data_IF_120054404831
#
_entry.id   IF_120054404831
#
_cell.length_a   1.000
_cell.length_b   1.000
_cell.length_c   1.000
_cell.angle_alpha   90.00
_cell.angle_beta   90.00
_cell.angle_gamma   90.00
#
_symmetry.space_group_name_H-M   'P 1'
#
loop_
_entity.id
_entity.type
_entity.pdbx_description
1 polymer ?
#
# COMPACT_ATOMS: atom_id res chain seq x y z
N UNK A 1 -0.68 14.68 4.62
CA UNK A 1 -0.38 13.56 5.69
C UNK A 1 0.28 12.62 5.71
N UNK A 2 1.67 12.41 5.56
CA UNK A 2 2.58 11.27 5.36
C UNK A 2 2.24 9.98 6.35
N UNK A 3 1.20 9.29 5.90
CA UNK A 3 1.51 8.12 6.25
C UNK A 3 2.47 6.99 6.28
N UNK A 4 2.54 5.84 7.24
CA UNK A 4 3.40 4.86 6.90
C UNK A 4 2.27 3.29 6.95
N UNK A 5 2.54 2.72 6.03
CA UNK A 5 1.73 2.21 5.76
C UNK A 5 2.56 0.64 5.51
N UNK A 6 2.02 -0.42 6.00
CA UNK A 6 2.30 -1.90 5.98
C UNK A 6 2.24 -2.42 4.06
N UNK A 7 2.47 -3.22 4.18
CA UNK A 7 2.58 -3.79 2.53
C UNK A 7 2.30 -5.20 2.73
N UNK A 8 1.03 -5.88 2.43
CA UNK A 8 0.54 -7.18 2.28
C UNK A 8 0.66 -7.73 0.61
N UNK A 9 0.43 -8.94 0.80
CA UNK A 9 0.12 -9.63 -0.15
C UNK A 9 -1.20 -9.45 -1.32
N UNK A 10 -1.06 -9.45 -2.40
CA UNK A 10 -2.41 -9.47 -2.97
C UNK A 10 -3.33 -10.71 -2.48
N UNK A 11 -4.68 -10.51 -2.13
CA UNK A 11 -5.64 -11.61 -1.84
C UNK A 11 -5.50 -12.40 -0.53
N UNK A 12 -4.15 -11.35 0.35
CA UNK A 12 -4.04 -11.63 1.84
C UNK A 12 -5.26 -10.95 2.45
N UNK A 13 -5.70 -12.12 3.64
CA UNK A 13 -6.22 -11.51 4.48
C UNK A 13 -6.29 -11.04 5.38
N UNK A 14 -6.75 -9.46 5.49
CA UNK A 14 -6.28 -8.66 6.64
C UNK A 14 -7.64 -8.73 8.13
N UNK A 15 -7.97 -9.21 8.21
CA UNK A 15 -9.02 -8.96 9.12
C UNK A 15 -8.76 -7.99 10.33
N UNK A 16 -9.83 -6.94 10.46
CA UNK A 16 -9.10 -5.99 11.06
C UNK A 16 -8.23 -4.80 10.10
N UNK A 17 -8.15 -4.81 9.07
CA UNK A 17 -7.69 -3.55 8.08
C UNK A 17 -8.34 -3.26 6.81
N UNK A 18 -8.19 -1.81 6.67
CA UNK A 18 -9.11 -1.36 5.23
C UNK A 18 -7.48 -1.73 4.61
N UNK A 19 -7.20 -2.30 3.31
CA UNK A 19 -6.59 -2.55 2.38
C UNK A 19 -6.72 -1.99 1.49
N UNK A 20 -5.39 -1.09 1.13
CA UNK A 20 -5.36 -0.50 -0.20
C UNK A 20 -4.82 -0.90 -1.97
N UNK A 21 -5.53 -1.79 -2.49
CA UNK A 21 -4.61 -2.04 -3.66
C UNK A 21 -4.16 -1.08 -4.36
N UNK A 22 -3.22 -1.01 -5.29
CA UNK A 22 -2.59 0.06 -6.36
C UNK A 22 -2.18 -0.90 -7.40
N UNK A 23 -2.75 -0.93 -8.61
CA UNK A 23 -2.74 -1.38 -9.66
C UNK A 23 -2.50 -0.53 -10.91
N UNK A 24 -2.00 -0.95 -12.02
CA UNK A 24 -2.08 -0.59 -13.14
C UNK A 24 -2.90 -0.75 -14.52
N UNK A 25 -3.57 0.22 -14.99
CA UNK A 25 -5.06 -0.46 -16.16
C UNK A 25 -3.82 -0.89 -17.39
N UNK A 26 -4.69 -1.83 -18.17
CA UNK A 26 -3.97 -1.90 -19.29
C UNK A 26 -3.28 -0.72 -20.15
N UNK A 27 -4.00 0.04 -20.10
CA UNK A 27 -3.72 1.64 -20.66
C UNK A 27 -1.81 2.02 -19.67
N UNK A 28 -1.57 1.42 -18.82
CA UNK A 28 -0.48 1.91 -18.01
C UNK A 28 -0.58 2.80 -16.73
N UNK A 29 -2.00 3.48 -16.58
CA UNK A 29 -2.26 4.40 -15.61
C UNK A 29 -2.43 3.50 -14.10
N UNK A 30 -2.13 4.52 -13.35
CA UNK A 30 -2.15 3.70 -11.80
C UNK A 30 -3.44 4.39 -11.42
N UNK A 31 -4.43 3.09 -10.83
CA UNK A 31 -5.21 3.15 -10.02
C UNK A 31 -5.60 2.70 -8.65
N UNK A 32 -6.46 3.16 -7.66
CA UNK A 32 -6.21 2.34 -6.57
C UNK A 32 -7.89 1.63 -6.56
N UNK A 33 -8.14 1.19 -5.92
CA UNK A 33 -9.13 0.00 -4.81
C UNK A 33 -8.65 0.50 -3.39
N UNK A 34 -9.83 0.66 -3.00
CA UNK A 34 -10.25 0.37 -1.26
C UNK A 34 -11.50 -0.46 -0.73
N UNK A 35 -10.69 -1.09 -0.16
CA UNK A 35 -11.41 -2.04 0.20
C UNK A 35 -11.29 -3.24 2.23
N UNK A 36 -12.50 -3.38 2.42
CA UNK A 36 -12.92 -3.85 3.69
C UNK A 36 -13.75 -5.36 3.57
N UNK A 37 -13.12 -6.46 4.53
CA UNK A 37 -13.97 -7.90 4.59
C UNK A 37 -14.98 -7.56 5.51
N UNK A 38 -16.01 -8.09 5.30
CA UNK A 38 -16.98 -8.09 6.68
C UNK A 38 -16.45 -8.16 8.11
N UNK A 39 -16.60 -7.51 8.96
CA UNK A 39 -16.44 -7.93 10.56
C UNK A 39 -17.23 -7.31 11.29
N UNK A 40 -17.75 -7.78 12.02
CA UNK A 40 -19.04 -8.13 13.25
C UNK A 40 -20.16 -7.09 12.94
N UNK A 41 -20.48 -5.97 12.86
CA UNK A 41 -21.44 -4.97 12.45
C UNK A 41 -21.18 -4.18 11.39
N UNK A 42 -19.89 -4.36 10.40
CA UNK A 42 -19.29 -3.86 9.45
C UNK A 42 -19.61 -4.97 8.40
N UNK A 43 -20.47 -4.37 7.39
CA UNK A 43 -20.26 -4.90 5.98
C UNK A 43 -19.12 -4.52 5.33
N UNK A 44 -18.92 -5.55 4.17
CA UNK A 44 -17.62 -5.76 3.39
C UNK A 44 -18.14 -4.49 2.35
N UNK A 45 -16.96 -3.46 2.58
CA UNK A 45 -17.41 -2.27 0.85
C UNK A 45 -15.51 -2.36 -0.26
N UNK A 46 -16.34 -1.74 -1.08
CA UNK A 46 -15.25 -2.01 -2.42
C UNK A 46 -15.56 -0.42 -2.73
N UNK A 47 -14.30 0.55 -3.12
CA UNK A 47 -14.24 2.07 -3.61
C UNK A 47 -13.51 1.95 -4.59
N UNK A 48 -13.21 2.26 -6.00
CA UNK A 48 -12.19 2.24 -6.72
C UNK A 48 -11.86 3.97 -6.52
N UNK A 49 -10.35 4.42 -7.03
CA UNK A 49 -10.16 5.54 -7.40
C UNK A 49 -9.22 5.33 -8.31
N UNK A 50 -9.19 6.78 -8.79
CA UNK A 50 -7.99 6.97 -10.28
C UNK A 50 -6.75 8.11 -9.62
N UNK A 51 -7.12 8.06 -8.22
CA UNK A 51 -5.68 8.79 -7.50
C UNK A 51 -5.60 8.16 -6.23
N UNK A 52 -3.90 7.52 -6.37
CA UNK A 52 -4.15 6.93 -4.84
C UNK A 52 -3.75 7.63 -3.89
N UNK A 53 -3.40 9.01 -3.62
CA UNK A 53 -3.64 9.76 -2.77
C UNK A 53 -5.21 10.30 -2.08
N UNK A 54 -6.44 9.97 -2.66
CA UNK A 54 -7.40 10.69 -2.45
C UNK A 54 -8.19 8.86 -2.00
N UNK A 55 -7.40 7.70 -2.53
CA UNK A 55 -7.86 6.28 -2.30
C UNK A 55 -6.94 6.25 -0.40
N UNK A 56 -6.21 6.59 -0.68
CA UNK A 56 -5.51 5.91 1.05
C UNK A 56 -6.18 7.71 2.22
N UNK A 57 -6.48 8.83 1.43
CA UNK A 57 -7.00 9.23 2.30
C UNK A 57 -8.13 8.43 2.63
N UNK A 58 -9.46 8.59 1.69
CA UNK A 58 -10.70 7.52 2.19
C UNK A 58 -10.50 6.37 2.79
N UNK A 59 -9.22 5.63 2.81
CA UNK A 59 -8.77 4.40 3.66
C UNK A 59 -8.67 4.30 5.02
N UNK A 60 -8.52 5.67 5.36
CA UNK A 60 -7.72 6.43 6.82
C UNK A 60 -9.49 6.83 7.21
N UNK A 61 -9.93 7.26 6.49
CA UNK A 61 -11.25 7.66 6.75
C UNK A 61 -12.18 6.19 7.38
N UNK A 62 -12.21 5.43 6.76
CA UNK A 62 -12.95 4.25 6.21
C UNK A 62 -12.47 4.00 7.98
N UNK A 63 -10.64 3.38 8.20
CA UNK A 63 -10.42 3.09 9.19
C UNK A 63 -10.83 3.78 10.49
N UNK A 64 -11.03 5.29 10.47
CA UNK A 64 -11.75 5.80 11.54
C UNK A 64 -12.97 5.73 12.10
N UNK A 65 -13.56 5.96 11.00
CA UNK A 65 -15.19 5.26 11.02
C UNK A 65 -15.61 4.09 11.64
N UNK A 66 -14.95 3.13 11.01
CA UNK A 66 -15.30 1.79 11.25
C UNK A 66 -14.79 0.84 12.64
N UNK A 67 -13.41 1.56 12.92
CA UNK A 67 -12.74 1.46 14.54
C UNK A 67 -11.54 0.29 13.69
N UNK A 68 -11.14 0.14 12.47
CA UNK A 68 -10.16 -0.78 11.95
C UNK A 68 -8.58 -0.46 13.18
N UNK A 69 -8.02 -1.38 12.79
CA UNK A 69 -6.52 -1.66 13.48
C UNK A 69 -5.68 -0.37 12.47
N UNK A 70 -5.94 -1.05 11.12
CA UNK A 70 -4.71 -0.30 10.47
C UNK A 70 -5.22 -0.16 8.86
N UNK A 71 -4.49 1.05 8.39
CA UNK A 71 -4.37 0.23 7.02
C UNK A 71 -3.83 -0.30 6.37
N UNK A 72 -3.59 -1.17 5.01
CA UNK A 72 -2.48 -2.04 4.95
C UNK A 72 -2.52 -1.73 2.74
N UNK A 73 -1.25 -1.62 2.43
CA UNK A 73 -1.35 -1.79 0.88
C UNK A 73 -1.23 -2.98 0.36
N UNK A 74 -1.51 -3.46 -1.15
CA UNK A 74 -1.29 -4.47 -1.29
C UNK A 74 -0.65 -3.81 -3.13
N UNK A 75 0.54 -3.78 -3.28
CA UNK A 75 0.82 -3.45 -5.18
C UNK A 75 0.74 -4.45 -5.78
N UNK A 76 0.39 -4.13 -6.73
CA UNK A 76 0.76 -5.27 -7.81
C UNK A 76 2.10 -5.51 -8.79
N UNK A 77 2.53 -5.93 -8.43
CA UNK A 77 3.52 -6.74 -9.77
C UNK A 77 4.06 -5.51 -10.77
N UNK A 78 5.06 -4.98 -10.38
CA UNK A 78 5.26 -4.01 -11.76
C UNK A 78 4.87 -2.78 -11.34
N UNK A 79 4.28 -2.18 -10.33
CA UNK A 79 3.81 -1.04 -9.64
C UNK A 79 4.51 -0.05 -8.64
N UNK A 80 5.55 0.43 -8.63
CA UNK A 80 6.17 0.98 -7.86
C UNK A 80 6.00 1.91 -6.94
N UNK A 81 6.31 2.00 -5.28
CA UNK A 81 5.79 2.72 -4.64
C UNK A 81 6.16 4.28 -4.38
N UNK A 82 5.28 5.45 -4.64
CA UNK A 82 5.85 6.48 -4.53
C UNK A 82 6.17 7.58 -3.51
N UNK A 83 7.34 8.14 -2.99
CA UNK A 83 7.64 9.08 -1.73
C UNK A 83 6.16 9.63 -1.51
N UNK A 84 5.02 10.64 -2.75
CA UNK A 84 4.51 11.02 -2.94
C UNK A 84 2.87 10.55 -1.84
N UNK A 85 2.88 9.57 -2.04
CA UNK A 85 1.84 8.28 -0.90
C UNK A 85 2.03 8.62 0.29
N UNK A 86 3.12 8.58 0.89
CA UNK A 86 3.61 8.13 2.26
C UNK A 86 4.83 7.51 2.65
N UNK A 87 5.20 6.96 3.33
CA UNK A 87 6.40 5.60 3.60
C UNK A 87 5.23 4.22 3.58
N UNK A 88 6.17 3.24 2.91
CA UNK A 88 5.74 2.06 3.05
C UNK A 88 6.99 1.29 3.46
N UNK A 89 6.23 0.92 4.82
CA UNK A 89 7.10 -0.48 6.18
C UNK A 89 6.62 -1.13 4.74
N UNK A 90 7.81 -1.60 4.24
CA UNK A 90 8.31 -3.02 3.68
C UNK A 90 8.84 -3.61 5.15
N UNK A 91 8.17 -5.13 5.60
CA UNK A 91 8.47 -5.90 6.01
C UNK A 91 9.89 -6.36 6.10
N UNK A 92 10.47 -5.82 5.21
CA UNK A 92 12.03 -6.39 4.92
C UNK A 92 12.51 -5.43 6.63
N UNK A 93 13.28 -6.47 7.05
CA UNK A 93 13.88 -6.65 8.58
C UNK A 93 15.62 -5.57 7.56
N UNK A 94 16.02 -4.98 8.40
CA UNK A 94 16.68 -3.74 8.38
C UNK A 94 18.13 -4.47 7.86
N UNK A 95 18.09 -5.85 7.96
CA UNK A 95 19.13 -6.35 6.99
C UNK A 95 19.16 -6.40 5.55
N UNK A 96 18.16 -6.61 5.12
CA UNK A 96 18.03 -6.59 3.70
C UNK A 96 18.10 -5.39 2.79
N UNK A 97 17.64 -3.95 3.68
CA UNK A 97 17.59 -2.58 2.46
C UNK A 97 19.45 -2.47 2.75
N UNK A 98 20.36 -2.98 3.03
CA UNK A 98 21.63 -2.71 3.16
C UNK A 98 22.14 -3.34 2.00
N UNK A 99 21.70 -4.29 1.40
CA UNK A 99 22.05 -4.84 -0.44
C UNK A 99 21.70 -4.25 -1.14
N UNK A 100 20.84 -3.31 -1.21
CA UNK A 100 20.67 -2.66 -2.51
C UNK A 100 21.33 -1.20 -2.59
N UNK A 101 22.04 -1.14 -1.93
CA UNK A 101 22.68 0.18 -1.45
C UNK A 101 23.77 0.15 -1.75
N UNK A 102 24.31 -0.91 -1.49
CA UNK A 102 25.60 -1.18 -1.58
C UNK A 102 26.39 -1.60 -3.56
N UNK A 103 25.10 -1.80 -3.97
CA UNK A 103 25.39 -2.41 -5.55
C UNK A 103 25.60 -1.04 -6.66
N UNK A 104 25.59 0.35 -6.04
CA UNK A 104 25.61 1.31 -7.22
C UNK A 104 27.28 2.24 -7.52
N UNK A 105 27.98 2.06 -6.38
CA UNK A 105 29.30 2.63 -6.39
C UNK A 105 30.51 1.63 -6.36
N UNK A 106 30.98 0.68 -7.09
CA UNK A 106 32.05 0.48 -7.44
C UNK A 106 32.33 -0.26 -9.05
N UNK A 107 31.88 0.75 -10.32
CA UNK A 107 31.94 0.70 -11.26
C UNK A 107 32.60 1.99 -12.27
N UNK A 108 33.28 2.39 -11.14
CA UNK A 108 34.85 3.56 -11.68
C UNK A 108 36.11 4.00 -11.06
N UNK A 109 36.87 3.25 -12.39
CA UNK A 109 37.80 3.64 -12.22
C UNK A 109 39.02 3.05 -11.54
N UNK A 110 39.52 1.78 -11.60
CA UNK A 110 41.32 1.48 -11.84
C UNK A 110 41.87 0.58 -12.30
#
# INVERSE_FOLDING_TARGET
>A
MSGSYRQVAIGEATPDAVTVGIEKDAAGAIKAAVWWDAVGDVDADEAEFTDVPEALAAAEASRALHGFGAVVIALQDGVEWQPAWGTLANGLTDDEAYELAAGIETESDA
#
